data_IF_411213626802
#
_entry.id   IF_411213626802
#
_cell.length_a   1.000
_cell.length_b   1.000
_cell.length_c   1.000
_cell.angle_alpha   90.00
_cell.angle_beta   90.00
_cell.angle_gamma   90.00
#
_symmetry.space_group_name_H-M   'P 1'
#
loop_
_entity.id
_entity.type
_entity.pdbx_description
1 polymer ?
#
# COMPACT_ATOMS: atom_id res chain seq x y z
N UNK A 1 -16.63 42.78 76.23
CA UNK A 1 -16.91 44.10 75.63
C UNK A 1 -17.57 44.43 74.12
N UNK A 2 -18.22 44.09 73.51
CA UNK A 2 -18.90 45.07 72.54
C UNK A 2 -18.22 44.82 71.44
N UNK A 3 -18.10 44.32 70.07
CA UNK A 3 -19.67 43.86 69.65
C UNK A 3 -19.88 44.51 68.05
N UNK A 4 -20.29 43.76 67.55
CA UNK A 4 -20.69 43.45 66.04
C UNK A 4 -19.63 44.42 64.69
N UNK A 5 -19.66 43.45 63.49
CA UNK A 5 -20.28 44.15 62.84
C UNK A 5 -20.58 42.94 61.33
N UNK A 6 -21.76 42.76 61.05
CA UNK A 6 -22.34 41.49 60.20
C UNK A 6 -22.07 42.42 58.63
N UNK A 7 -21.40 41.70 57.45
CA UNK A 7 -21.23 41.89 56.29
C UNK A 7 -21.14 40.06 55.29
N UNK A 8 -22.45 39.94 54.99
CA UNK A 8 -23.20 39.43 53.74
C UNK A 8 -21.60 38.94 53.15
N UNK A 9 -21.83 37.26 53.04
CA UNK A 9 -22.78 36.75 51.28
C UNK A 9 -22.66 35.82 50.77
N UNK A 10 -23.79 35.52 50.67
CA UNK A 10 -24.66 33.86 50.38
C UNK A 10 -23.66 33.01 49.58
N UNK A 11 -23.05 31.74 50.10
CA UNK A 11 -22.10 31.14 49.27
C UNK A 11 -23.02 29.59 48.80
N UNK A 12 -23.98 30.01 47.53
CA UNK A 12 -24.45 29.40 46.75
C UNK A 12 -23.46 27.93 46.39
N UNK A 13 -23.14 26.87 46.73
CA UNK A 13 -22.80 25.89 46.17
C UNK A 13 -23.67 25.26 45.44
N UNK A 14 -24.13 25.36 44.04
CA UNK A 14 -25.00 24.82 42.85
C UNK A 14 -23.38 24.25 41.87
N UNK A 15 -23.47 23.21 41.54
CA UNK A 15 -22.62 22.32 41.10
C UNK A 15 -21.85 22.95 39.47
N UNK A 16 -21.35 22.21 39.13
CA UNK A 16 -21.22 21.31 37.45
C UNK A 16 -19.84 20.74 38.26
N UNK A 17 -19.92 19.24 38.08
CA UNK A 17 -19.39 18.09 37.82
C UNK A 17 -19.24 18.91 36.06
N UNK A 18 -18.20 19.28 35.56
CA UNK A 18 -17.70 19.15 33.87
C UNK A 18 -16.27 18.19 34.17
N UNK A 19 -16.61 17.08 34.10
CA UNK A 19 -15.46 15.84 33.63
C UNK A 19 -15.90 15.96 32.41
N UNK A 20 -14.64 16.59 31.62
CA UNK A 20 -14.29 16.52 30.20
C UNK A 20 -14.09 15.59 29.76
N UNK A 21 -14.40 14.45 29.38
CA UNK A 21 -14.79 13.01 28.44
C UNK A 21 -14.91 13.79 27.17
N UNK A 22 -13.93 14.26 26.42
CA UNK A 22 -13.75 14.78 25.18
C UNK A 22 -13.65 12.95 25.03
N UNK A 23 -14.65 12.24 24.26
CA UNK A 23 -14.13 11.22 23.51
C UNK A 23 -14.10 11.41 22.49
N UNK A 24 -12.74 11.68 21.90
CA UNK A 24 -12.60 11.65 20.50
C UNK A 24 -12.64 10.64 19.97
N UNK A 25 -13.88 10.61 19.15
CA UNK A 25 -14.27 9.09 18.35
C UNK A 25 -13.37 9.79 17.00
N UNK A 26 -12.06 8.55 17.27
CA UNK A 26 -11.42 8.39 16.13
C UNK A 26 -11.90 7.99 15.00
N UNK A 27 -12.30 8.84 14.34
CA UNK A 27 -12.69 8.70 12.82
C UNK A 27 -11.28 7.59 12.27
N UNK A 28 -12.17 7.14 11.96
CA UNK A 28 -10.91 5.79 11.34
C UNK A 28 -10.85 6.14 9.96
N UNK A 29 -9.67 6.98 10.21
CA UNK A 29 -9.01 7.32 8.74
C UNK A 29 -8.41 6.44 8.09
N UNK A 30 -9.10 5.41 7.66
CA UNK A 30 -8.03 4.38 6.73
C UNK A 30 -7.45 5.27 5.07
N UNK A 31 -6.43 5.03 5.68
CA UNK A 31 -4.90 5.36 4.69
C UNK A 31 -5.61 5.17 3.47
N UNK A 32 -6.09 6.84 3.04
CA UNK A 32 -6.13 6.63 1.41
C UNK A 32 -5.04 6.04 0.66
N UNK A 33 -4.56 4.56 0.27
CA UNK A 33 -3.69 4.29 -0.78
C UNK A 33 -3.66 5.11 -2.27
N UNK A 34 -2.74 5.80 -2.61
CA UNK A 34 -2.55 6.67 -3.70
C UNK A 34 -1.84 5.93 -4.44
N UNK A 35 -2.11 5.84 -5.45
CA UNK A 35 -1.56 4.94 -6.77
C UNK A 35 -1.92 5.50 -8.19
N UNK A 36 -1.00 5.38 -9.10
CA UNK A 36 -1.08 5.30 -10.60
C UNK A 36 -0.77 4.59 -11.22
N UNK A 37 -1.12 4.58 -12.66
CA UNK A 37 -0.79 3.97 -13.84
C UNK A 37 0.00 3.94 -14.92
N UNK A 38 1.35 3.87 -14.91
CA UNK A 38 2.02 4.63 -15.54
C UNK A 38 3.04 3.54 -16.66
N UNK A 39 2.88 3.98 -18.03
CA UNK A 39 3.55 3.36 -18.87
C UNK A 39 5.23 3.25 -19.04
N UNK A 40 5.88 2.43 -18.84
CA UNK A 40 6.87 2.34 -19.06
C UNK A 40 7.58 0.91 -20.32
N UNK A 41 8.57 1.03 -20.34
CA UNK A 41 9.15 0.46 -20.91
C UNK A 41 10.15 -1.16 -20.50
N UNK A 42 9.68 -2.22 -20.57
CA UNK A 42 9.90 -3.61 -20.26
C UNK A 42 10.65 -4.31 -21.17
N UNK A 43 11.81 -4.65 -20.69
CA UNK A 43 12.36 -6.11 -21.58
C UNK A 43 12.40 -7.28 -21.28
N UNK A 44 11.57 -7.95 -22.37
CA UNK A 44 11.04 -9.38 -21.90
C UNK A 44 11.34 -10.02 -23.38
N UNK A 45 12.30 -11.36 -22.61
CA UNK A 45 12.94 -12.20 -24.05
C UNK A 45 13.58 -11.06 -25.30
N UNK A 46 14.49 -10.47 -25.04
CA UNK A 46 14.94 -9.58 -25.91
C UNK A 46 13.90 -8.38 -26.27
N UNK A 47 13.19 -7.93 -26.26
CA UNK A 47 12.30 -7.36 -27.07
C UNK A 47 12.18 -6.41 -25.59
N UNK A 48 11.92 -5.00 -26.48
CA UNK A 48 11.16 -3.84 -25.58
C UNK A 48 9.51 -3.59 -25.49
N UNK A 49 8.97 -3.62 -24.82
CA UNK A 49 6.99 -4.25 -24.87
C UNK A 49 7.19 -2.80 -23.71
N UNK A 50 6.17 -1.96 -24.24
CA UNK A 50 5.73 -1.05 -23.28
C UNK A 50 4.61 -1.58 -22.23
N UNK A 51 4.50 -1.28 -21.26
CA UNK A 51 3.83 -2.22 -20.44
C UNK A 51 3.10 -0.84 -19.19
N UNK A 52 2.10 -1.19 -18.38
CA UNK A 52 1.68 -0.13 -17.48
C UNK A 52 1.84 -0.65 -16.15
N UNK A 53 2.84 -0.03 -15.47
CA UNK A 53 2.65 -0.17 -13.81
C UNK A 53 1.87 0.01 -13.03
N UNK A 54 1.22 -0.79 -12.41
CA UNK A 54 0.59 0.21 -10.76
C UNK A 54 2.11 0.27 -9.98
N UNK A 55 1.55 1.53 -10.06
CA UNK A 55 2.65 2.51 -8.89
C UNK A 55 1.80 3.17 -7.94
N UNK A 56 2.62 2.42 -6.60
CA UNK A 56 1.83 2.72 -5.42
C UNK A 56 2.65 3.99 -4.32
N UNK A 57 1.88 4.93 -3.99
CA UNK A 57 2.48 6.28 -3.31
C UNK A 57 2.06 6.16 -1.73
N UNK A 58 2.95 6.79 -0.89
CA UNK A 58 2.73 6.78 0.14
C UNK A 58 2.86 5.41 1.10
N UNK A 59 3.65 4.80 0.68
CA UNK A 59 3.83 3.58 0.77
C UNK A 59 5.28 3.52 2.21
N UNK A 60 5.22 2.44 2.94
CA UNK A 60 5.98 2.38 3.94
C UNK A 60 7.46 2.09 3.13
N UNK A 61 7.73 0.93 2.49
CA UNK A 61 8.86 0.79 1.68
C UNK A 61 8.57 0.66 0.51
N UNK A 62 9.47 1.21 -0.84
CA UNK A 62 9.37 0.56 -1.71
C UNK A 62 9.33 -1.06 -2.65
N UNK A 63 9.94 -2.08 -1.13
CA UNK A 63 9.76 -3.42 -0.79
C UNK A 63 7.91 -3.67 -1.18
N UNK A 64 7.36 -2.83 -0.57
CA UNK A 64 5.79 -3.66 -0.26
C UNK A 64 5.39 -4.06 -1.18
N UNK A 65 5.04 -4.01 -2.66
CA UNK A 65 4.67 -4.56 -3.67
C UNK A 65 5.43 -6.38 -2.87
N UNK A 66 6.42 -6.15 -3.25
CA UNK A 66 7.23 -7.28 -2.80
C UNK A 66 6.88 -8.33 -1.92
N UNK A 67 6.47 -7.59 -0.81
CA UNK A 67 5.91 -8.24 0.59
C UNK A 67 4.30 -8.25 0.30
N UNK A 68 3.69 -7.88 -0.07
CA UNK A 68 2.27 -8.26 -0.77
C UNK A 68 2.19 -9.26 -2.19
N UNK A 69 3.26 -9.71 -2.82
CA UNK A 69 3.32 -11.05 -2.95
C UNK A 69 3.59 -11.69 -2.26
N UNK A 70 4.70 -11.42 -1.77
CA UNK A 70 5.26 -12.74 -0.90
C UNK A 70 4.33 -13.24 -0.06
N UNK A 71 3.60 -12.52 0.82
CA UNK A 71 2.97 -12.55 1.70
C UNK A 71 1.36 -13.47 1.15
N UNK A 72 0.90 -13.25 0.15
CA UNK A 72 -0.05 -13.80 -0.78
C UNK A 72 0.22 -15.25 -1.60
N UNK A 73 1.32 -15.00 -1.80
CA UNK A 73 1.15 -16.30 -3.00
C UNK A 73 2.84 -16.64 -2.96
N UNK A 74 3.37 -16.41 -1.72
CA UNK A 74 4.85 -17.39 -1.72
C UNK A 74 5.58 -17.08 -2.26
N UNK A 75 7.13 -17.62 -2.24
CA UNK A 75 8.43 -17.36 -2.61
C UNK A 75 7.94 -17.25 -4.39
N UNK A 76 8.70 -15.87 -4.82
CA UNK A 76 8.62 -16.27 -6.43
C UNK A 76 10.06 -17.14 -6.67
N UNK A 77 9.66 -16.98 -8.45
CA UNK A 77 10.34 -17.90 -9.12
C UNK A 77 11.41 -17.55 -9.63
N UNK A 78 11.98 -16.06 -9.72
CA UNK A 78 12.96 -15.52 -10.34
C UNK A 78 13.24 -13.71 -9.69
N UNK A 79 14.81 -13.84 -10.10
CA UNK A 79 15.41 -12.44 -8.95
C UNK A 79 15.60 -11.69 -10.18
N UNK A 80 15.75 -10.79 -10.55
CA UNK A 80 16.74 -9.93 -11.48
C UNK A 80 17.24 -8.65 -11.41
N UNK A 81 18.23 -8.09 -11.98
CA UNK A 81 18.56 -6.46 -11.20
C UNK A 81 17.34 -5.74 -11.56
N UNK A 82 17.07 -4.86 -10.73
CA UNK A 82 16.41 -3.56 -10.69
C UNK A 82 16.69 -2.60 -12.11
N UNK A 83 15.35 -2.32 -12.56
CA UNK A 83 14.97 -1.42 -13.27
C UNK A 83 15.37 0.35 -13.16
N UNK A 84 15.12 0.58 -11.81
CA UNK A 84 14.94 1.82 -10.71
C UNK A 84 16.20 1.75 -9.97
N UNK A 85 16.32 1.12 -9.75
CA UNK A 85 17.42 1.51 -8.50
C UNK A 85 18.20 -0.33 -8.29
N UNK A 86 19.68 -0.07 -8.41
CA UNK A 86 20.54 -1.04 -8.08
C UNK A 86 20.37 -2.04 -6.87
N UNK A 87 19.95 -1.68 -5.84
CA UNK A 87 19.99 -2.44 -4.62
C UNK A 87 18.36 -2.68 -4.91
N UNK A 88 17.30 -2.47 -5.28
CA UNK A 88 16.26 -3.34 -5.36
C UNK A 88 16.13 -4.39 -6.42
N UNK A 89 16.11 -5.21 -6.53
CA UNK A 89 15.92 -6.42 -7.74
C UNK A 89 14.32 -5.84 -8.08
N UNK A 90 14.14 -6.73 -9.21
CA UNK A 90 12.70 -7.04 -9.69
C UNK A 90 12.47 -8.74 -9.45
N UNK A 91 11.43 -8.77 -8.91
CA UNK A 91 10.90 -10.14 -8.70
C UNK A 91 9.68 -10.73 -8.73
N UNK A 92 9.91 -11.99 -9.86
CA UNK A 92 8.86 -12.24 -10.68
C UNK A 92 8.20 -14.07 -10.29
N UNK A 93 6.57 -13.34 -9.70
CA UNK A 93 5.95 -14.80 -9.91
C UNK A 93 5.20 -15.08 -11.46
N UNK A 94 5.35 -16.01 -11.44
CA UNK A 94 5.08 -16.58 -12.61
C UNK A 94 4.19 -17.82 -12.55
N UNK A 95 3.22 -18.16 -13.48
CA UNK A 95 2.00 -19.08 -13.39
C UNK A 95 1.13 -19.01 -12.14
N UNK A 96 1.09 -17.97 -11.61
CA UNK A 96 0.21 -17.53 -10.40
C UNK A 96 -1.26 -17.66 -10.78
N UNK A 97 -2.09 -18.04 -9.96
CA UNK A 97 -3.64 -17.27 -9.96
C UNK A 97 -3.83 -16.72 -8.91
N UNK A 98 -4.27 -15.00 -9.58
CA UNK A 98 -4.85 -13.93 -8.73
C UNK A 98 -6.01 -13.87 -9.02
N UNK A 99 -7.00 -14.48 -9.72
CA UNK A 99 -8.17 -14.46 -9.53
C UNK A 99 -9.22 -15.85 -10.22
N UNK A 100 -10.45 -15.85 -9.32
CA UNK A 100 -10.86 -17.15 -9.57
C UNK A 100 -11.34 -17.40 -10.91
N UNK A 101 -10.48 -17.85 -11.86
CA UNK A 101 -10.73 -18.01 -13.28
C UNK A 101 -9.44 -19.15 -13.22
N UNK A 102 -9.31 -19.81 -14.68
CA UNK A 102 -8.52 -20.72 -15.47
C UNK A 102 -7.59 -20.20 -15.96
N UNK A 103 -6.99 -18.50 -15.92
CA UNK A 103 -6.12 -18.03 -16.37
C UNK A 103 -5.08 -17.36 -15.14
N UNK A 104 -3.54 -17.78 -15.79
CA UNK A 104 -2.92 -18.02 -15.33
C UNK A 104 -1.71 -16.37 -15.27
N UNK A 105 -1.33 -15.48 -14.52
CA UNK A 105 -0.91 -15.00 -14.60
C UNK A 105 1.28 -14.60 -13.86
N UNK A 106 1.61 -13.57 -14.61
CA UNK A 106 2.93 -13.03 -14.28
C UNK A 106 2.86 -11.85 -13.72
N UNK A 107 3.29 -11.58 -12.29
CA UNK A 107 3.36 -10.84 -11.97
C UNK A 107 4.73 -9.65 -11.50
N UNK A 108 5.65 -8.92 -11.96
CA UNK A 108 6.85 -8.30 -11.63
C UNK A 108 6.29 -7.70 -10.57
N UNK A 109 7.46 -7.72 -9.43
CA UNK A 109 7.35 -6.75 -8.36
C UNK A 109 8.46 -5.82 -8.11
N UNK A 110 8.46 -4.67 -8.04
CA UNK A 110 9.72 -4.09 -8.05
C UNK A 110 9.36 -2.36 -7.09
N UNK A 111 10.10 -1.73 -7.08
CA UNK A 111 10.15 -0.10 -6.69
C UNK A 111 11.52 0.65 -6.41
N UNK A 112 11.33 2.11 -5.98
CA UNK A 112 12.42 2.62 -5.93
C UNK A 112 12.56 3.59 -5.12
N UNK A 113 13.43 4.00 -3.97
CA UNK A 113 13.51 4.60 -2.83
C UNK A 113 14.42 5.91 -3.09
N UNK A 114 14.71 6.73 -4.12
CA UNK A 114 15.52 8.13 -3.91
C UNK A 114 14.92 9.43 -3.22
N UNK A 115 15.32 10.31 -3.51
CA UNK A 115 15.47 11.40 -3.11
C UNK A 115 13.88 12.06 -3.95
N UNK A 116 13.89 11.83 -4.95
CA UNK A 116 13.09 12.46 -6.04
C UNK A 116 11.47 10.84 -6.06
N UNK A 117 12.11 10.25 -6.51
CA UNK A 117 11.39 8.68 -6.49
C UNK A 117 11.03 7.91 -5.53
N UNK A 118 9.68 7.71 -4.76
CA UNK A 118 9.46 6.75 -4.15
C UNK A 118 8.11 5.83 -3.79
N UNK A 119 8.29 4.68 -4.60
CA UNK A 119 6.83 4.27 -5.10
C UNK A 119 7.26 2.63 -4.86
N UNK A 120 6.84 1.97 -4.64
CA UNK A 120 6.19 0.37 -5.09
C UNK A 120 5.47 -0.08 -6.03
N UNK A 121 6.10 -1.24 -6.81
CA UNK A 121 5.59 -1.24 -8.46
C UNK A 121 4.60 -2.88 -8.87
N UNK A 122 3.77 -2.96 -9.21
CA UNK A 122 3.18 -4.55 -9.46
C UNK A 122 3.18 -4.14 -11.59
N UNK A 123 3.31 -4.94 -12.36
CA UNK A 123 3.69 -5.25 -13.18
C UNK A 123 2.59 -6.76 -13.43
N UNK A 124 1.33 -6.83 -14.06
CA UNK A 124 0.68 -8.22 -14.39
C UNK A 124 0.54 -8.20 -15.44
N UNK A 125 0.95 -9.61 -16.09
CA UNK A 125 1.07 -10.15 -17.64
C UNK A 125 -0.31 -11.35 -17.32
N UNK A 126 -1.03 -11.91 -18.57
CA UNK A 126 -1.48 -13.04 -18.72
C UNK A 126 -0.83 -13.61 -19.14
N UNK A 127 -1.21 -14.95 -18.84
CA UNK A 127 -0.70 -16.15 -20.08
C UNK A 127 -0.03 -16.24 -21.31
N UNK A 128 -0.70 -14.81 -22.10
CA UNK A 128 0.00 -14.75 -23.49
C UNK A 128 0.99 -13.57 -23.37
N UNK A 129 1.41 -12.83 -22.13
CA UNK A 129 2.40 -11.85 -21.89
C UNK A 129 1.78 -10.60 -22.22
N UNK A 130 0.05 -10.39 -22.08
CA UNK A 130 -0.71 -9.30 -22.59
C UNK A 130 -0.45 -8.59 -21.19
N UNK A 131 -0.51 -7.20 -20.98
CA UNK A 131 -0.30 -6.11 -20.10
C UNK A 131 -1.34 -6.15 -19.54
N UNK A 132 -1.78 -6.96 -18.46
CA UNK A 132 -3.36 -6.82 -17.78
C UNK A 132 -3.63 -5.58 -17.21
N UNK A 133 -2.92 -4.60 -17.23
CA UNK A 133 -3.52 -3.16 -16.67
C UNK A 133 -3.57 -2.07 -17.61
N UNK A 134 -3.62 -2.64 -18.81
CA UNK A 134 -3.85 -1.54 -20.19
C UNK A 134 -5.15 -1.63 -20.24
N UNK A 135 -6.19 -0.31 -20.91
CA UNK A 135 -7.05 0.16 -20.53
C UNK A 135 -8.44 -0.76 -21.00
N UNK A 136 -7.83 -1.32 -22.32
CA UNK A 136 -8.88 -2.78 -22.91
C UNK A 136 -8.74 -3.98 -22.26
N UNK A 137 -7.99 -4.36 -21.67
CA UNK A 137 -7.44 -5.74 -20.96
C UNK A 137 -8.41 -6.66 -19.94
N UNK A 138 -9.54 -7.06 -19.90
CA UNK A 138 -10.68 -7.51 -19.37
C UNK A 138 -10.58 -7.50 -17.97
N UNK A 139 -9.14 -8.35 -17.51
CA UNK A 139 -9.34 -8.43 -15.85
C UNK A 139 -8.63 -6.86 -15.12
N UNK A 140 -8.29 -6.05 -16.02
CA UNK A 140 -7.76 -4.38 -14.94
C UNK A 140 -8.04 -3.65 -14.14
N UNK A 141 -9.55 -3.86 -14.31
CA UNK A 141 -10.33 -3.30 -13.16
C UNK A 141 -10.45 -4.24 -11.46
N UNK A 142 -10.81 -5.78 -12.11
CA UNK A 142 -10.31 -6.57 -10.92
C UNK A 142 -8.91 -7.08 -10.22
N UNK A 143 -7.74 -7.05 -10.99
CA UNK A 143 -6.49 -6.83 -10.66
C UNK A 143 -5.90 -5.60 -10.14
N UNK A 144 -6.69 -3.99 -10.40
CA UNK A 144 -6.97 -3.18 -9.40
C UNK A 144 -7.10 -3.48 -8.06
N UNK A 145 -8.73 -3.68 -8.21
CA UNK A 145 -9.17 -3.92 -7.08
C UNK A 145 -8.32 -4.51 -6.49
N UNK A 146 -7.71 -5.77 -6.73
CA UNK A 146 -7.07 -6.88 -5.98
C UNK A 146 -6.03 -6.13 -5.24
N UNK A 147 -5.61 -5.83 -5.97
CA UNK A 147 -3.59 -5.46 -5.73
C UNK A 147 -3.89 -3.94 -4.49
N UNK A 148 -4.65 -2.94 -4.92
CA UNK A 148 -5.21 -1.73 -4.31
C UNK A 148 -5.57 -2.29 -2.79
N UNK A 149 -6.66 -3.24 -2.62
CA UNK A 149 -6.75 -3.85 -1.32
C UNK A 149 -5.92 -4.30 -0.34
N UNK A 150 -5.28 -5.40 -1.41
CA UNK A 150 -4.16 -5.66 -0.66
C UNK A 150 -3.40 -4.97 0.09
N UNK A 151 -2.62 -3.98 -0.57
CA UNK A 151 -1.86 -2.85 -0.68
C UNK A 151 -2.32 -2.28 0.81
N UNK A 152 -3.72 -1.82 0.77
CA UNK A 152 -4.78 -1.22 1.74
C UNK A 152 -4.03 -1.78 3.28
N UNK A 153 -4.51 -3.28 3.23
CA UNK A 153 -4.41 -4.10 4.58
C UNK A 153 -3.34 -4.56 4.93
N UNK A 154 -1.90 -4.20 3.80
CA UNK A 154 -0.74 -4.72 3.92
C UNK A 154 -0.27 -4.55 5.73
N UNK A 155 0.25 -5.45 6.38
CA UNK A 155 0.45 -5.47 7.73
C UNK A 155 1.74 -5.12 7.60
N UNK A 156 2.16 -4.26 7.99
CA UNK A 156 2.81 -2.91 8.45
C UNK A 156 4.49 -3.36 9.41
N UNK A 157 3.86 -4.14 10.66
CA UNK A 157 4.39 -4.86 11.00
C UNK A 157 5.54 -5.95 11.05
N UNK A 158 4.96 -7.10 9.92
CA UNK A 158 5.59 -8.07 9.25
C UNK A 158 6.34 -8.09 8.23
N UNK A 159 7.70 -7.92 8.96
CA UNK A 159 8.86 -7.83 8.10
C UNK A 159 9.26 -8.70 7.36
N UNK A 160 9.41 -8.81 6.33
CA UNK A 160 10.03 -9.83 5.33
C UNK A 160 10.93 -9.42 4.20
N UNK A 161 11.55 -8.03 4.60
CA UNK A 161 12.28 -7.71 3.83
C UNK A 161 13.87 -7.78 3.68
N UNK A 162 14.42 -8.78 4.30
CA UNK A 162 15.59 -9.65 4.66
C UNK A 162 15.28 -10.67 3.11
N UNK A 163 14.15 -10.93 2.83
CA UNK A 163 14.06 -12.02 1.86
C UNK A 163 14.51 -11.09 0.19
N UNK A 164 14.15 -10.31 0.29
CA UNK A 164 14.63 -9.08 -1.44
C UNK A 164 15.58 -9.07 -1.43
N UNK A 165 16.87 -9.08 -0.25
CA UNK A 165 18.21 -8.34 -0.65
C UNK A 165 19.00 -9.06 -1.56
#
# INVERSE_FOLDING_TARGET
>A
MKGFIKHVCYLFLLGSALSCSSSKEAVDLKPLIDFDTVQTPLVLNNDTILVNELRFYKIQSALDAMKLMYLNYGEWNEKIKGRYQENINEIIWSKIKLLDSDENFTVIASGTETLSDYFAILIALDSKNNDCLADEHPYKNELLELFTSKMKTLDKKKSVYKLFK
#
